data_IF_879487242265
#
_entry.id   IF_879487242265
#
_cell.length_a   1.000
_cell.length_b   1.000
_cell.length_c   1.000
_cell.angle_alpha   90.00
_cell.angle_beta   90.00
_cell.angle_gamma   90.00
#
_symmetry.space_group_name_H-M   'P 1'
#
loop_
_entity.id
_entity.type
_entity.pdbx_description
1 polymer ?
#
# COMPACT_ATOMS: atom_id res chain seq x y z
N UNK A 1 -22.59 -7.19 4.96
CA UNK A 1 -22.61 -7.02 3.97
C UNK A 1 -21.69 -7.43 2.91
N UNK A 2 -20.38 -7.09 2.76
CA UNK A 2 -19.59 -7.48 2.22
C UNK A 2 -19.20 -9.44 1.97
N UNK A 3 -19.40 -9.87 3.58
CA UNK A 3 -19.61 -11.12 3.30
C UNK A 3 -20.79 -11.92 2.36
N UNK A 4 -21.83 -11.61 2.52
CA UNK A 4 -23.01 -12.21 1.95
C UNK A 4 -22.77 -11.90 0.47
N UNK A 5 -22.31 -10.74 -0.04
CA UNK A 5 -22.25 -10.46 -1.48
C UNK A 5 -21.14 -11.54 -2.27
N UNK A 6 -20.10 -12.23 -1.32
CA UNK A 6 -19.61 -13.39 -1.79
C UNK A 6 -19.49 -14.58 -1.48
N UNK A 7 -20.89 -14.82 -0.61
CA UNK A 7 -21.66 -16.04 -0.45
C UNK A 7 -20.86 -16.72 0.57
N UNK A 8 -20.06 -15.73 1.61
CA UNK A 8 -19.23 -16.07 2.75
C UNK A 8 -20.40 -16.36 4.20
N UNK A 9 -20.41 -17.57 4.82
CA UNK A 9 -21.14 -17.88 6.23
C UNK A 9 -20.71 -16.40 7.36
N UNK A 10 -21.91 -15.46 7.42
CA UNK A 10 -21.86 -14.11 8.07
C UNK A 10 -21.32 -14.66 9.35
N UNK A 11 -21.06 -15.43 10.19
CA UNK A 11 -20.77 -16.08 11.51
C UNK A 11 -19.19 -15.76 11.61
N UNK A 12 -18.53 -17.01 10.48
CA UNK A 12 -17.38 -17.31 10.49
C UNK A 12 -16.93 -16.15 9.80
N UNK A 13 -17.43 -15.53 8.65
CA UNK A 13 -16.39 -14.06 8.03
C UNK A 13 -16.85 -12.71 9.09
N UNK A 14 -17.88 -12.76 9.98
CA UNK A 14 -17.40 -11.38 11.11
C UNK A 14 -16.27 -12.01 12.31
N UNK A 15 -16.15 -13.66 12.70
CA UNK A 15 -14.79 -13.68 13.31
C UNK A 15 -13.61 -13.39 12.85
N UNK A 16 -13.48 -13.83 11.54
CA UNK A 16 -12.49 -13.57 10.41
C UNK A 16 -12.09 -11.63 10.42
N UNK A 17 -13.08 -11.17 10.38
CA UNK A 17 -13.43 -9.83 10.36
C UNK A 17 -12.58 -9.38 11.68
N UNK A 18 -13.13 -9.47 12.54
CA UNK A 18 -12.57 -9.08 13.94
C UNK A 18 -11.35 -9.94 14.21
N UNK A 19 -10.66 -10.91 13.78
CA UNK A 19 -8.99 -11.00 13.68
C UNK A 19 -8.56 -10.50 13.19
N UNK A 20 -8.52 -10.15 11.61
CA UNK A 20 -8.19 -9.76 10.70
C UNK A 20 -7.84 -7.67 11.33
N UNK A 21 -9.02 -7.30 11.89
CA UNK A 21 -8.86 -6.11 12.23
C UNK A 21 -8.24 -5.92 13.68
N UNK A 22 -8.04 -6.37 14.68
CA UNK A 22 -7.18 -6.61 15.45
C UNK A 22 -6.04 -6.47 15.31
N UNK A 23 -5.26 -7.27 14.22
CA UNK A 23 -4.23 -7.34 13.22
C UNK A 23 -3.58 -6.01 13.49
N UNK A 24 -4.59 -5.30 12.75
CA UNK A 24 -4.51 -3.85 11.89
C UNK A 24 -4.70 -2.62 13.39
N UNK A 25 -4.62 -3.34 14.62
CA UNK A 25 -4.88 -2.69 15.78
C UNK A 25 -6.07 -1.99 15.85
N UNK A 26 -7.05 -2.61 15.40
CA UNK A 26 -8.10 -1.39 15.82
C UNK A 26 -8.70 -2.82 17.01
N UNK A 27 -9.62 -1.68 18.22
CA UNK A 27 -10.05 -2.68 19.24
C UNK A 27 -11.67 -3.06 19.34
N UNK A 28 -11.75 -4.32 19.80
CA UNK A 28 -13.02 -4.59 19.23
C UNK A 28 -14.27 -3.77 19.67
N UNK A 29 -13.79 -2.66 20.93
CA UNK A 29 -14.64 -1.59 21.56
C UNK A 29 -15.28 -0.76 20.30
N UNK A 30 -14.37 -0.65 19.13
CA UNK A 30 -14.44 0.39 18.20
C UNK A 30 -15.22 -0.52 17.12
N UNK A 31 -15.35 -1.55 17.14
CA UNK A 31 -16.16 -2.25 15.71
C UNK A 31 -17.64 -2.07 15.32
N UNK A 32 -18.06 -1.80 16.91
CA UNK A 32 -19.41 -0.84 16.65
C UNK A 32 -19.81 0.20 16.19
N UNK A 33 -18.51 1.19 15.74
CA UNK A 33 -19.15 2.27 15.48
C UNK A 33 -19.45 2.83 13.90
N UNK A 34 -19.90 3.27 13.77
CA UNK A 34 -20.31 3.80 12.05
C UNK A 34 -18.70 3.98 11.30
N UNK A 35 -19.00 3.68 10.01
CA UNK A 35 -17.57 3.85 9.79
C UNK A 35 -17.53 5.40 9.21
N UNK A 36 -18.26 6.00 9.26
CA UNK A 36 -18.19 7.68 8.97
C UNK A 36 -18.02 8.65 10.02
N UNK A 37 -17.49 7.66 11.32
CA UNK A 37 -16.87 8.45 12.59
C UNK A 37 -15.89 7.85 12.84
N UNK A 38 -15.06 6.47 12.12
CA UNK A 38 -14.06 6.16 12.15
C UNK A 38 -12.55 7.43 11.33
N UNK A 39 -11.57 7.38 12.21
CA UNK A 39 -10.29 8.06 11.35
C UNK A 39 -10.21 8.04 10.15
N UNK A 40 -9.24 8.33 9.01
CA UNK A 40 -9.15 7.81 7.64
C UNK A 40 -8.36 6.70 7.97
N UNK A 41 -7.13 6.38 9.12
CA UNK A 41 -6.58 5.39 9.03
C UNK A 41 -7.34 4.13 9.43
N UNK A 42 -8.23 4.61 10.32
CA UNK A 42 -9.17 3.26 10.74
C UNK A 42 -10.50 3.10 9.51
N UNK A 43 -10.79 3.73 8.61
CA UNK A 43 -11.45 3.35 7.31
C UNK A 43 -10.69 2.49 6.19
N UNK A 44 -9.29 2.74 6.35
CA UNK A 44 -8.50 2.45 5.62
C UNK A 44 -8.03 0.93 5.99
N UNK A 45 -7.91 0.61 7.71
CA UNK A 45 -7.56 -0.45 7.93
C UNK A 45 -8.93 -1.71 7.65
N UNK A 46 -9.85 -0.81 7.91
CA UNK A 46 -11.25 -1.17 7.59
C UNK A 46 -11.60 -1.97 5.86
N UNK A 47 -11.00 -1.40 4.74
CA UNK A 47 -10.92 -1.65 3.68
C UNK A 47 -9.95 -2.37 3.38
N UNK A 48 -8.82 -2.88 3.83
CA UNK A 48 -8.42 -4.02 3.89
C UNK A 48 -8.57 -5.21 4.37
N UNK A 49 -9.23 -5.14 5.79
CA UNK A 49 -9.76 -6.38 6.04
C UNK A 49 -11.15 -6.25 5.41
N UNK A 50 -11.74 -6.04 4.41
CA UNK A 50 -13.01 -5.95 3.98
C UNK A 50 -12.53 -6.93 2.72
N UNK A 51 -11.34 -6.62 2.03
CA UNK A 51 -10.77 -7.40 1.03
C UNK A 51 -9.87 -8.89 1.20
N UNK A 52 -9.22 -8.23 2.40
CA UNK A 52 -8.83 -10.25 2.64
C UNK A 52 -9.81 -10.94 3.17
N UNK A 53 -11.05 -10.81 3.42
CA UNK A 53 -12.36 -11.18 3.61
C UNK A 53 -12.35 -12.89 2.66
N UNK A 54 -12.06 -12.61 1.39
CA UNK A 54 -12.53 -13.73 0.16
C UNK A 54 -11.12 -14.45 0.25
N UNK A 55 -10.31 -14.02 0.89
CA UNK A 55 -8.65 -14.87 0.74
C UNK A 55 -8.60 -15.04 -0.65
N UNK A 56 -8.16 -13.53 -1.09
CA UNK A 56 -7.93 -13.20 -2.69
C UNK A 56 -6.53 -14.39 -3.14
N UNK A 57 -6.50 -14.79 -4.21
CA UNK A 57 -5.05 -15.07 -4.91
C UNK A 57 -4.37 -13.34 -4.90
N UNK A 58 -5.05 -12.67 -5.50
CA UNK A 58 -3.88 -11.08 -5.74
C UNK A 58 -5.03 -9.97 -5.27
N UNK A 59 -4.25 -9.41 -5.00
CA UNK A 59 -5.20 -8.48 -4.03
C UNK A 59 -4.08 -6.92 -4.89
N UNK A 60 -5.18 -5.93 -5.14
CA UNK A 60 -4.54 -4.75 -4.91
C UNK A 60 -4.45 -3.68 -4.06
N UNK A 61 -3.67 -2.86 -3.81
CA UNK A 61 -3.57 -1.88 -2.96
C UNK A 61 -2.91 -0.91 -3.34
N UNK A 62 -4.67 0.50 -3.52
CA UNK A 62 -3.81 1.64 -4.11
C UNK A 62 -3.87 2.99 -3.00
N UNK A 63 -2.43 3.30 -3.16
CA UNK A 63 -1.98 4.07 -2.30
C UNK A 63 -2.46 4.00 -0.54
N UNK A 64 -1.82 2.63 -0.18
CA UNK A 64 -2.44 2.04 1.21
C UNK A 64 -1.98 2.69 2.49
N UNK A 65 -1.17 3.43 2.63
CA UNK A 65 -0.79 4.12 3.96
C UNK A 65 -0.94 6.00 3.50
N UNK A 66 -1.45 6.42 1.75
CA UNK A 66 -1.50 8.09 1.92
C UNK A 66 -2.51 8.41 2.83
N UNK A 67 -2.24 9.36 3.48
CA UNK A 67 -2.72 10.35 4.14
C UNK A 67 -3.41 9.48 6.05
N UNK A 68 -2.49 8.65 6.01
CA UNK A 68 -2.42 7.82 7.27
C UNK A 68 -1.19 8.87 8.40
N UNK A 69 -2.09 9.02 9.81
CA UNK A 69 -0.79 9.04 10.37
C UNK A 69 0.47 8.37 10.41
N UNK A 70 1.58 8.74 11.13
CA UNK A 70 3.03 8.07 11.24
C UNK A 70 2.46 6.25 11.75
N UNK A 71 1.70 6.34 12.57
CA UNK A 71 1.58 5.37 13.29
C UNK A 71 0.57 4.32 12.92
N UNK A 72 -0.80 4.91 12.20
CA UNK A 72 -1.41 4.10 11.42
C UNK A 72 -0.72 3.68 10.19
N UNK A 73 0.51 4.74 9.44
CA UNK A 73 1.48 3.90 7.98
C UNK A 73 2.02 2.59 8.78
N UNK A 74 2.58 3.00 9.67
CA UNK A 74 3.51 1.68 10.80
C UNK A 74 2.80 0.62 10.42
N UNK A 75 1.44 0.42 11.64
CA UNK A 75 0.16 -0.53 11.22
C UNK A 75 -0.06 -1.33 10.02
N UNK A 76 -0.45 -0.40 9.20
CA UNK A 76 -0.96 -0.89 8.08
C UNK A 76 0.84 -1.39 7.34
N UNK A 77 2.14 -1.07 7.28
CA UNK A 77 2.81 -1.58 6.65
C UNK A 77 3.61 -2.93 7.35
N UNK A 78 3.14 -2.80 8.51
CA UNK A 78 3.39 -4.10 9.15
C UNK A 78 2.47 -5.51 8.73
N UNK A 79 1.18 -5.10 8.65
CA UNK A 79 0.39 -5.87 7.91
C UNK A 79 0.40 -6.60 6.78
N UNK A 80 0.98 -5.40 6.04
CA UNK A 80 1.45 -5.80 4.56
C UNK A 80 2.43 -6.92 4.16
N UNK A 81 3.54 -6.65 5.34
CA UNK A 81 4.84 -7.57 5.56
C UNK A 81 4.07 -8.29 5.69
N UNK A 82 3.26 -8.85 6.84
CA UNK A 82 3.14 -10.27 7.63
C UNK A 82 1.60 -10.65 6.10
N UNK A 83 1.46 -10.07 5.88
CA UNK A 83 0.69 -11.03 4.53
C UNK A 83 1.50 -11.56 3.55
N UNK A 84 2.33 -10.91 3.07
CA UNK A 84 3.56 -11.44 2.45
C UNK A 84 3.74 -12.42 2.86
N UNK A 85 4.97 -12.61 3.79
CA UNK A 85 5.51 -13.32 4.39
C UNK A 85 4.53 -14.84 5.13
N UNK A 86 3.58 -14.56 5.06
CA UNK A 86 2.34 -16.01 5.67
C UNK A 86 1.12 -16.18 4.54
N UNK A 87 1.13 -15.29 3.55
CA UNK A 87 -0.29 -16.14 2.68
C UNK A 87 0.20 -16.36 0.78
N UNK A 88 -0.33 -16.96 0.89
CA UNK A 88 -0.15 -17.42 -0.90
C UNK A 88 -0.45 -16.21 -1.62
N UNK A 89 -0.55 -15.13 -1.50
CA UNK A 89 -1.01 -14.26 -2.47
C UNK A 89 -0.04 -13.53 -3.01
N UNK A 90 -0.53 -13.13 -4.29
CA UNK A 90 0.31 -11.77 -5.01
C UNK A 90 -0.52 -10.59 -4.23
N UNK A 91 0.37 -9.60 -3.88
CA UNK A 91 0.35 -8.36 -3.89
C UNK A 91 0.76 -7.30 -4.73
N UNK A 92 -0.38 -6.58 -5.53
CA UNK A 92 0.00 -5.06 -6.18
C UNK A 92 -0.43 -3.80 -5.62
N UNK A 93 0.77 -3.18 -5.48
CA UNK A 93 0.97 -1.74 -4.64
C UNK A 93 1.08 -0.80 -5.35
N UNK A 94 0.12 0.19 -4.96
CA UNK A 94 0.84 1.48 -6.06
C UNK A 94 1.10 2.29 -4.15
N UNK A 95 2.18 3.04 -4.63
CA UNK A 95 2.48 4.40 -3.97
C UNK A 95 3.38 5.28 -4.45
N UNK A 96 3.43 6.45 -4.28
CA UNK A 96 4.07 7.54 -4.39
C UNK A 96 5.51 7.10 -3.23
N UNK A 97 5.63 6.81 -2.48
CA UNK A 97 6.47 6.33 -1.15
C UNK A 97 7.35 5.59 -1.22
N UNK A 98 8.76 5.95 -1.61
CA UNK A 98 9.97 5.02 -2.22
C UNK A 98 10.58 4.06 -1.29
N UNK A 99 10.41 4.55 -0.05
CA UNK A 99 11.17 4.10 1.12
C UNK A 99 9.58 2.80 1.85
N UNK A 100 8.36 3.16 1.66
CA UNK A 100 7.47 2.45 1.22
C UNK A 100 7.24 1.23 0.61
N UNK A 101 7.78 1.49 -0.97
CA UNK A 101 8.41 0.19 -1.87
C UNK A 101 9.47 -0.52 -1.87
N UNK A 102 10.67 0.48 -1.45
CA UNK A 102 11.63 -0.39 -0.93
C UNK A 102 11.41 -1.86 -0.13
N UNK A 103 10.80 -0.47 1.07
CA UNK A 103 10.20 -1.95 2.60
C UNK A 103 9.48 -3.25 1.81
N UNK A 104 8.17 -3.01 1.52
CA UNK A 104 7.05 -3.76 1.01
C UNK A 104 7.43 -4.50 -0.10
N UNK A 105 7.81 -4.06 -1.25
CA UNK A 105 7.76 -4.76 -2.55
C UNK A 105 9.30 -5.63 -2.78
N UNK A 106 9.05 -6.84 -3.17
CA UNK A 106 9.83 -7.57 -4.21
C UNK A 106 10.66 -6.90 -5.11
N UNK A 107 9.43 -6.48 -5.82
CA UNK A 107 10.08 -6.11 -7.63
C UNK A 107 9.48 -4.84 -7.42
N UNK A 108 9.38 -3.75 -8.30
CA UNK A 108 9.16 -2.46 -8.18
C UNK A 108 9.04 -1.66 -9.97
N UNK A 109 7.99 -1.43 -10.19
CA UNK A 109 7.75 -0.68 -11.47
C UNK A 109 7.52 0.98 -11.84
N UNK A 110 8.71 1.01 -12.08
CA UNK A 110 8.51 2.80 -12.02
C UNK A 110 7.43 3.20 -13.09
N UNK A 111 7.11 3.81 -13.23
CA UNK A 111 5.70 4.42 -14.08
C UNK A 111 5.96 5.96 -14.47
N UNK A 112 6.23 6.24 -15.76
CA UNK A 112 6.09 7.83 -15.92
C UNK A 112 5.62 8.06 -17.54
N UNK A 113 4.61 8.89 -17.55
CA UNK A 113 3.67 8.88 -18.80
C UNK A 113 3.08 8.27 -19.21
N UNK A 114 2.51 7.06 -18.44
CA UNK A 114 1.63 5.81 -18.91
C UNK A 114 2.51 4.88 -18.69
N UNK A 115 4.21 4.58 -18.83
CA UNK A 115 4.67 3.81 -19.57
C UNK A 115 5.67 3.56 -18.24
N UNK A 116 5.66 2.09 -18.75
CA UNK A 116 7.34 1.40 -17.51
C UNK A 116 8.60 2.07 -17.76
N UNK A 117 8.85 2.91 -17.28
CA UNK A 117 10.41 3.15 -17.33
C UNK A 117 11.56 2.63 -16.93
N UNK A 118 11.16 1.67 -15.84
CA UNK A 118 12.29 0.81 -15.14
C UNK A 118 11.69 -0.44 -14.64
N UNK A 119 12.13 -1.50 -14.36
CA UNK A 119 11.32 -2.38 -13.62
C UNK A 119 12.51 -3.64 -13.22
N UNK A 120 12.09 -3.89 -11.73
CA UNK A 120 13.32 -4.83 -10.87
C UNK A 120 13.26 -5.10 -9.93
N UNK A 121 14.20 -5.50 -9.15
CA UNK A 121 14.21 -5.61 -7.73
C UNK A 121 14.57 -4.30 -7.02
N UNK A 122 14.26 -4.04 -5.80
CA UNK A 122 15.33 -2.53 -4.94
C UNK A 122 16.64 -3.06 -5.46
N UNK A 123 17.38 -3.60 -5.05
CA UNK A 123 18.97 -3.78 -5.08
C UNK A 123 19.21 -3.46 -6.40
N UNK A 124 18.62 -4.39 -7.86
CA UNK A 124 18.78 -4.56 -9.43
C UNK A 124 19.25 -3.21 -9.39
N UNK A 125 17.59 -2.35 -9.08
CA UNK A 125 17.41 -0.86 -9.63
C UNK A 125 18.37 0.37 -9.00
N UNK A 126 18.81 0.13 -8.02
CA UNK A 126 19.88 0.70 -7.21
C UNK A 126 21.47 1.05 -7.43
N UNK A 127 21.78 -0.47 -8.34
CA UNK A 127 22.33 -1.01 -8.94
C UNK A 127 22.88 -0.58 -10.12
N UNK A 128 21.90 -0.58 -10.75
CA UNK A 128 21.90 0.27 -12.45
C UNK A 128 21.81 1.59 -12.43
N UNK A 129 21.22 2.25 -11.10
CA UNK A 129 21.96 3.91 -11.29
C UNK A 129 23.37 4.33 -10.81
N UNK A 130 24.11 3.44 -9.87
CA UNK A 130 24.79 3.47 -9.72
C UNK A 130 25.89 3.72 -10.72
N UNK A 131 25.84 1.83 -11.26
CA UNK A 131 26.84 1.56 -12.08
C UNK A 131 26.91 2.00 -13.75
N UNK A 132 25.45 2.44 -14.22
CA UNK A 132 25.59 3.25 -15.06
C UNK A 132 25.49 4.73 -15.69
N UNK A 133 25.33 5.13 -14.35
CA UNK A 133 24.94 6.44 -14.36
C UNK A 133 25.52 7.04 -13.44
N UNK A 134 26.42 6.53 -12.11
CA UNK A 134 27.44 7.40 -11.35
C UNK A 134 26.50 7.77 -10.23
N UNK A 135 25.46 7.42 -9.97
CA UNK A 135 25.16 7.73 -8.79
C UNK A 135 24.59 7.51 -7.61
N UNK A 136 24.39 8.42 -6.70
CA UNK A 136 24.03 7.04 -5.14
C UNK A 136 22.90 5.93 -5.78
N UNK A 137 23.33 4.53 -4.80
CA UNK A 137 22.42 3.47 -4.80
C UNK A 137 20.99 3.91 -4.35
N UNK A 138 20.12 4.80 -4.11
CA UNK A 138 18.69 4.87 -3.55
C UNK A 138 17.97 4.93 -4.95
N UNK A 139 16.49 4.53 -4.12
CA UNK A 139 15.49 4.61 -5.05
C UNK A 139 15.24 5.77 -5.64
N UNK A 140 15.32 7.03 -4.84
CA UNK A 140 15.61 8.38 -5.33
C UNK A 140 16.15 9.03 -6.42
N UNK A 141 17.52 8.66 -6.49
CA UNK A 141 18.47 8.40 -7.57
C UNK A 141 17.71 7.90 -8.96
N UNK A 142 17.07 6.59 -8.52
CA UNK A 142 16.69 5.84 -9.49
C UNK A 142 15.13 6.38 -10.24
N UNK A 143 14.33 6.87 -9.51
CA UNK A 143 13.26 7.79 -10.07
C UNK A 143 13.42 8.63 -10.72
N UNK A 144 14.30 10.26 -10.26
CA UNK A 144 14.97 11.19 -10.56
C UNK A 144 16.06 10.74 -12.18
N UNK A 145 16.20 9.59 -12.09
CA UNK A 145 17.03 9.41 -13.03
C UNK A 145 16.07 8.77 -14.43
N UNK A 146 15.14 8.27 -14.17
CA UNK A 146 13.97 7.92 -15.38
C UNK A 146 13.00 8.62 -15.48
N UNK A 147 12.41 9.59 -14.23
CA UNK A 147 11.85 10.37 -14.64
C UNK A 147 12.14 11.38 -14.95
N UNK A 148 12.75 12.50 -14.88
CA UNK A 148 13.42 13.23 -14.79
C UNK A 148 12.88 14.62 -13.93
N UNK A 149 11.84 13.73 -12.82
CA UNK A 149 11.37 14.83 -12.14
C UNK A 149 11.98 14.72 -10.35
N UNK A 150 12.00 15.61 -9.62
CA UNK A 150 12.18 15.34 -8.26
C UNK A 150 10.30 14.85 -7.66
N UNK A 151 10.54 14.05 -6.57
CA UNK A 151 9.02 13.39 -5.88
C UNK A 151 8.29 14.87 -5.56
N UNK A 152 9.25 15.78 -4.76
CA UNK A 152 9.09 17.31 -4.74
C UNK A 152 7.75 18.31 -5.77
N UNK A 153 7.98 18.27 -6.81
CA UNK A 153 7.51 18.25 -8.05
C UNK A 153 5.80 17.85 -8.13
N UNK A 154 5.58 16.33 -7.84
CA UNK A 154 4.54 15.73 -8.25
C UNK A 154 3.45 16.20 -7.35
N UNK A 155 3.42 16.66 -5.86
CA UNK A 155 2.96 17.03 -4.97
C UNK A 155 2.25 18.40 -4.91
N UNK A 156 3.24 19.08 -6.05
CA UNK A 156 2.48 20.48 -5.94
C UNK A 156 1.86 20.88 -7.40
N UNK A 157 1.86 19.88 -8.45
CA UNK A 157 0.75 19.63 -9.55
C UNK A 157 -0.28 18.84 -8.82
N UNK A 158 -0.41 18.22 -7.93
CA UNK A 158 -1.65 17.29 -6.91
C UNK A 158 -2.62 18.24 -6.58
N UNK A 159 -2.28 19.62 -5.98
CA UNK A 159 -3.00 20.13 -5.27
C UNK A 159 -3.68 21.42 -6.05
N UNK A 160 -2.74 21.87 -7.60
CA UNK A 160 -3.54 22.36 -8.41
C UNK A 160 -4.99 21.72 -9.04
N UNK A 161 -4.82 20.80 -8.92
CA UNK A 161 -6.55 20.22 -9.85
C UNK A 161 -7.70 19.65 -8.61
N UNK A 162 -7.00 20.18 -7.59
CA UNK A 162 -8.29 19.87 -6.39
C UNK A 162 -8.86 21.64 -6.20
N UNK A 163 -7.95 22.46 -6.67
CA UNK A 163 -8.97 24.12 -6.83
C UNK A 163 -9.94 24.63 -8.13
N UNK A 164 -10.05 23.72 -8.70
CA UNK A 164 -11.14 23.89 -9.97
C UNK A 164 -12.30 23.14 -9.69
#
# INVERSE_FOLDING_TARGET
YAARLYGLDARDAKADAIRILARLGISEKRLGRPLEQMSRGMQQKVAIARALLTSPVVMLLDEPTTGLDPRSKLDVQAFIEELRDTHDATIVLTTHDLAEAERLCDRIALINDGRVVAEGTPDELKELVARDYGKEPTLDAVFMTFTGRSLDDDVDEAKEDDDE
#
